data_IF_587144731244
#
_entry.id   IF_587144731244
#
_cell.length_a   1.000
_cell.length_b   1.000
_cell.length_c   1.000
_cell.angle_alpha   90.00
_cell.angle_beta   90.00
_cell.angle_gamma   90.00
#
_symmetry.space_group_name_H-M   'P 1'
#
loop_
_entity.id
_entity.type
_entity.pdbx_description
1 polymer ?
#
# COMPACT_ATOMS: atom_id res chain seq x y z
N UNK A 1 58.04 10.68 -98.40
CA UNK A 1 58.69 12.00 -98.70
C UNK A 1 59.46 12.34 -97.69
N UNK A 2 60.81 12.36 -97.49
CA UNK A 2 61.28 13.27 -96.51
C UNK A 2 61.18 14.50 -96.14
N UNK A 3 60.94 15.56 -95.15
CA UNK A 3 62.23 15.98 -94.09
C UNK A 3 61.54 16.10 -92.67
N UNK A 4 61.96 15.86 -91.86
CA UNK A 4 62.96 16.23 -90.70
C UNK A 4 63.45 17.70 -90.24
N UNK A 5 63.63 17.84 -89.21
CA UNK A 5 63.47 18.82 -88.24
C UNK A 5 63.65 20.75 -88.23
N UNK A 6 63.22 21.08 -87.20
CA UNK A 6 63.76 22.48 -86.94
C UNK A 6 62.91 22.51 -85.70
N UNK A 7 64.24 21.85 -84.67
CA UNK A 7 64.69 22.62 -83.29
C UNK A 7 63.71 23.41 -82.63
N UNK A 8 63.35 23.69 -81.42
CA UNK A 8 63.35 24.10 -80.35
C UNK A 8 63.15 23.63 -79.30
N UNK A 9 64.40 22.64 -78.13
CA UNK A 9 63.53 23.11 -76.90
C UNK A 9 64.46 24.20 -76.10
N UNK A 10 64.27 24.73 -74.55
CA UNK A 10 63.90 23.60 -73.85
C UNK A 10 62.61 24.16 -73.03
N UNK A 11 62.01 23.85 -71.61
CA UNK A 11 62.00 23.39 -70.27
C UNK A 11 60.75 22.81 -69.39
N UNK A 12 61.50 22.21 -68.88
CA UNK A 12 60.61 21.51 -67.63
C UNK A 12 59.64 22.21 -67.12
N UNK A 13 58.39 21.55 -66.91
CA UNK A 13 57.77 21.28 -65.77
C UNK A 13 56.87 20.74 -65.82
N UNK A 14 57.49 19.55 -64.78
CA UNK A 14 56.92 18.26 -63.84
C UNK A 14 56.48 19.28 -63.16
N UNK A 15 54.83 20.08 -63.34
CA UNK A 15 53.54 19.91 -62.20
C UNK A 15 53.46 18.82 -60.88
N UNK A 16 54.45 18.90 -60.13
CA UNK A 16 54.59 18.31 -58.92
C UNK A 16 53.41 18.84 -58.35
N UNK A 17 52.07 18.40 -57.39
CA UNK A 17 51.36 18.49 -56.97
C UNK A 17 51.36 19.06 -55.29
N UNK A 18 51.95 20.63 -54.81
CA UNK A 18 52.34 20.66 -53.91
C UNK A 18 51.69 19.91 -52.35
N UNK A 19 52.62 19.29 -52.36
CA UNK A 19 52.45 18.40 -50.58
C UNK A 19 52.09 20.00 -49.56
N UNK A 20 50.74 20.33 -49.07
CA UNK A 20 50.56 20.98 -48.17
C UNK A 20 51.21 20.48 -46.77
N UNK A 21 52.16 19.95 -46.70
CA UNK A 21 52.70 19.22 -45.46
C UNK A 21 53.55 20.60 -44.50
N UNK A 22 52.79 21.44 -44.42
CA UNK A 22 52.91 22.61 -43.04
C UNK A 22 51.99 22.11 -41.79
N UNK A 23 52.55 21.77 -40.81
CA UNK A 23 51.97 21.16 -39.66
C UNK A 23 51.45 22.41 -38.95
N UNK A 24 50.56 22.24 -38.04
CA UNK A 24 49.46 23.43 -37.12
C UNK A 24 51.01 24.56 -36.84
N UNK A 25 50.37 25.63 -37.10
CA UNK A 25 51.32 26.91 -36.23
C UNK A 25 50.99 26.87 -34.73
N UNK A 26 51.86 27.62 -34.09
CA UNK A 26 51.76 27.77 -32.55
C UNK A 26 50.52 28.36 -32.00
N UNK A 27 50.26 29.15 -32.91
CA UNK A 27 49.06 29.59 -32.80
C UNK A 27 47.58 29.11 -32.97
N UNK A 28 47.79 28.54 -34.31
CA UNK A 28 46.10 27.38 -33.94
C UNK A 28 46.33 26.55 -33.01
N UNK A 29 47.58 25.69 -32.49
CA UNK A 29 47.39 25.04 -31.19
C UNK A 29 47.34 25.53 -30.03
N UNK A 30 47.54 26.89 -29.64
CA UNK A 30 46.90 27.45 -28.74
C UNK A 30 45.26 27.94 -29.00
N UNK A 31 45.09 27.91 -29.87
CA UNK A 31 43.71 28.33 -30.11
C UNK A 31 42.79 27.22 -29.86
N UNK A 32 43.21 26.04 -30.22
CA UNK A 32 42.52 24.39 -30.40
C UNK A 32 42.43 24.38 -28.88
N UNK A 33 43.14 24.21 -28.13
CA UNK A 33 43.71 24.09 -26.17
C UNK A 33 42.51 24.85 -25.78
N UNK A 34 42.53 25.89 -26.26
CA UNK A 34 41.56 27.02 -25.94
C UNK A 34 40.43 26.84 -26.01
N UNK A 35 39.42 26.52 -27.27
CA UNK A 35 38.51 25.72 -27.58
C UNK A 35 38.36 24.46 -26.70
N UNK A 36 39.51 23.47 -26.32
CA UNK A 36 39.06 22.58 -25.75
C UNK A 36 38.49 22.87 -24.43
N UNK A 37 40.02 23.56 -24.02
CA UNK A 37 39.22 23.93 -22.40
C UNK A 37 38.00 24.38 -22.06
N UNK A 38 37.86 25.56 -22.80
CA UNK A 38 36.30 26.03 -22.76
C UNK A 38 34.90 24.65 -23.30
N UNK A 39 35.21 24.12 -24.21
CA UNK A 39 34.29 22.96 -24.45
C UNK A 39 34.24 21.78 -22.89
N UNK A 40 35.26 21.75 -22.18
CA UNK A 40 35.42 20.70 -21.55
C UNK A 40 34.80 21.37 -20.51
N UNK A 41 34.92 23.05 -19.62
CA UNK A 41 34.07 23.33 -18.87
C UNK A 41 32.57 23.92 -18.81
N UNK A 42 32.41 23.58 -19.89
CA UNK A 42 30.83 23.70 -20.66
C UNK A 42 30.34 22.59 -20.26
N UNK A 43 31.29 21.59 -21.05
CA UNK A 43 30.53 19.87 -20.67
C UNK A 43 30.52 19.64 -19.34
N UNK A 44 31.16 20.30 -18.46
CA UNK A 44 31.36 19.82 -16.82
C UNK A 44 30.07 20.44 -16.34
N UNK A 45 29.78 21.76 -16.74
CA UNK A 45 28.20 22.81 -16.47
C UNK A 45 27.05 22.13 -16.64
N UNK A 46 27.03 21.58 -17.90
CA UNK A 46 25.69 20.90 -18.14
C UNK A 46 25.77 19.28 -18.17
N UNK A 47 26.74 18.80 -17.25
CA UNK A 47 26.90 17.40 -16.94
C UNK A 47 26.32 17.77 -15.45
N UNK A 48 26.63 18.58 -14.63
CA UNK A 48 26.34 18.48 -13.43
C UNK A 48 25.00 19.63 -13.48
N UNK A 49 24.34 20.32 -14.15
CA UNK A 49 23.22 20.77 -13.99
C UNK A 49 22.32 19.39 -14.93
N UNK A 50 22.43 18.77 -15.66
CA UNK A 50 21.31 17.70 -16.02
C UNK A 50 21.90 16.05 -15.00
N UNK A 51 22.34 16.54 -14.31
CA UNK A 51 22.47 15.21 -12.97
C UNK A 51 21.36 15.87 -11.53
N UNK A 52 21.62 16.84 -11.67
CA UNK A 52 20.95 17.58 -10.19
C UNK A 52 19.44 17.71 -11.00
N UNK A 53 19.23 18.23 -12.20
CA UNK A 53 18.12 17.89 -12.36
C UNK A 53 17.29 16.54 -12.63
N UNK A 54 17.97 15.50 -12.87
CA UNK A 54 17.58 14.10 -13.06
C UNK A 54 17.45 13.91 -11.62
N UNK A 55 18.07 14.17 -10.60
CA UNK A 55 17.77 13.69 -9.13
C UNK A 55 16.72 14.33 -8.39
N UNK A 56 16.74 15.69 -8.99
CA UNK A 56 15.17 15.95 -8.65
C UNK A 56 13.82 15.38 -9.03
N UNK A 57 14.15 15.30 -10.08
CA UNK A 57 13.05 14.84 -11.16
C UNK A 57 12.89 13.30 -10.74
N UNK A 58 14.10 12.39 -10.15
CA UNK A 58 13.70 11.26 -9.35
C UNK A 58 13.18 11.07 -7.86
N UNK A 59 13.14 12.44 -7.40
CA UNK A 59 13.01 12.42 -6.03
C UNK A 59 11.31 12.94 -6.11
N UNK A 60 10.78 13.78 -6.97
CA UNK A 60 9.80 13.93 -7.22
C UNK A 60 8.98 13.01 -7.47
N UNK A 61 9.18 12.23 -8.81
CA UNK A 61 8.65 10.91 -9.63
C UNK A 61 8.29 9.94 -8.12
N UNK A 62 9.12 9.98 -7.12
CA UNK A 62 8.96 8.71 -6.02
C UNK A 62 7.67 9.46 -4.98
N UNK A 63 7.92 10.75 -5.07
CA UNK A 63 6.95 11.61 -4.04
C UNK A 63 5.75 11.40 -4.40
N UNK A 64 5.68 11.65 -6.11
CA UNK A 64 3.80 11.23 -6.82
C UNK A 64 3.69 10.21 -6.94
N UNK A 65 4.30 9.40 -6.86
CA UNK A 65 3.89 7.69 -6.83
C UNK A 65 3.50 7.54 -5.15
N UNK A 66 4.20 8.15 -4.29
CA UNK A 66 3.87 7.40 -3.02
C UNK A 66 2.00 8.37 -2.92
N UNK A 67 2.33 9.29 -3.30
CA UNK A 67 0.86 9.94 -2.99
C UNK A 67 -0.22 9.49 -3.75
N UNK A 68 -0.05 9.07 -5.20
CA UNK A 68 -1.04 8.90 -5.94
C UNK A 68 -1.15 7.04 -5.48
N UNK A 69 -0.38 6.94 -5.08
CA UNK A 69 -0.46 5.09 -4.09
C UNK A 69 -1.66 5.75 -3.11
N UNK A 70 -0.95 6.40 -2.01
CA UNK A 70 -2.38 7.04 -1.02
C UNK A 70 -3.40 7.21 -1.35
N UNK A 71 -3.70 8.06 -2.39
CA UNK A 71 -4.87 8.85 -2.58
C UNK A 71 -5.74 7.48 -3.37
N UNK A 72 -5.16 6.46 -4.60
CA UNK A 72 -5.63 5.42 -5.01
C UNK A 72 -6.33 4.37 -3.98
N UNK A 73 -5.60 4.29 -2.76
CA UNK A 73 -6.11 3.42 -2.07
C UNK A 73 -6.87 4.02 -0.79
N UNK A 74 -7.22 4.96 -0.66
CA UNK A 74 -8.30 5.69 0.07
C UNK A 74 -9.21 6.40 -1.02
N UNK A 75 -9.51 6.52 -2.00
CA UNK A 75 -10.52 6.19 -3.06
C UNK A 75 -10.71 5.33 -2.94
N UNK A 76 -10.23 4.34 -3.49
CA UNK A 76 -11.48 2.73 -3.39
C UNK A 76 -11.73 2.71 -1.96
N UNK A 77 -10.79 2.73 -1.18
CA UNK A 77 -11.48 2.78 0.19
C UNK A 77 -12.70 3.08 0.28
N UNK A 78 -12.85 4.62 0.56
CA UNK A 78 -13.62 5.70 0.31
C UNK A 78 -15.55 5.01 -0.53
N UNK A 79 -15.06 4.14 -1.76
CA UNK A 79 -15.87 3.66 -2.08
C UNK A 79 -16.44 2.87 -1.23
N UNK A 80 -15.59 1.52 -0.81
CA UNK A 80 -16.53 0.88 -0.03
C UNK A 80 -17.13 0.66 0.94
N UNK A 81 -16.45 2.07 1.56
CA UNK A 81 -16.26 2.38 3.21
C UNK A 81 -17.88 2.24 3.60
N UNK A 82 -18.80 2.59 3.44
CA UNK A 82 -20.26 2.07 3.80
C UNK A 82 -20.49 0.51 4.10
N UNK A 83 -20.28 0.04 3.21
CA UNK A 83 -20.32 -1.35 3.30
C UNK A 83 -19.62 -1.98 4.22
N UNK A 84 -18.21 -1.34 4.20
CA UNK A 84 -17.24 -1.89 5.60
C UNK A 84 -17.96 -1.72 6.56
N UNK A 85 -18.56 -0.58 7.23
CA UNK A 85 -19.03 0.04 8.39
C UNK A 85 -20.49 -0.66 8.67
N UNK A 86 -21.41 -0.91 7.58
CA UNK A 86 -22.10 -1.54 7.59
C UNK A 86 -21.63 -3.03 8.08
N UNK A 87 -21.29 -3.60 7.45
CA UNK A 87 -20.50 -4.70 8.14
C UNK A 87 -19.88 -4.78 9.44
N UNK A 88 -19.45 -3.88 10.09
CA UNK A 88 -18.85 -3.78 11.26
C UNK A 88 -19.51 -3.62 12.08
N UNK A 89 -20.57 -2.68 11.97
CA UNK A 89 -21.43 -2.86 13.10
C UNK A 89 -22.42 -3.73 13.21
N UNK A 90 -22.96 -4.77 12.43
CA UNK A 90 -23.75 -6.07 12.75
C UNK A 90 -22.75 -7.00 13.25
N UNK A 91 -21.35 -6.99 12.76
CA UNK A 91 -20.53 -8.00 13.61
C UNK A 91 -20.55 -7.93 14.90
N UNK A 92 -20.06 -6.35 15.26
CA UNK A 92 -19.87 -5.79 17.02
C UNK A 92 -21.39 -5.97 17.42
N UNK A 93 -22.43 -5.43 17.04
CA UNK A 93 -23.84 -5.81 17.68
C UNK A 93 -24.67 -7.33 17.33
N UNK A 94 -24.03 -8.30 16.84
CA UNK A 94 -24.20 -9.89 16.45
C UNK A 94 -22.96 -9.80 18.02
N UNK A 95 -22.09 -9.89 18.08
CA UNK A 95 -20.75 -10.24 19.49
C UNK A 95 -21.79 -9.71 20.92
N UNK A 96 -22.65 -9.13 20.84
CA UNK A 96 -22.94 -8.17 22.72
C UNK A 96 -24.51 -8.60 22.42
N UNK A 97 -24.93 -9.36 21.32
CA UNK A 97 -26.60 -9.05 21.70
C UNK A 97 -27.60 -8.11 21.39
N UNK A 98 -27.00 -7.12 20.61
CA UNK A 98 -27.43 -5.76 20.68
C UNK A 98 -28.36 -5.70 19.27
N UNK A 99 -29.40 -5.72 19.35
CA UNK A 99 -29.95 -5.10 17.93
C UNK A 99 -29.92 -3.89 17.09
N UNK A 100 -29.77 -3.81 16.13
CA UNK A 100 -29.42 -2.87 15.22
C UNK A 100 -30.76 -2.46 14.67
N UNK A 101 -30.73 -0.73 15.29
CA UNK A 101 -31.76 -0.14 14.39
C UNK A 101 -31.82 0.08 13.03
N UNK A 102 -32.52 0.57 12.05
CA UNK A 102 -32.69 0.87 10.58
C UNK A 102 -31.42 1.65 9.75
N UNK A 103 -30.31 0.78 9.72
CA UNK A 103 -28.94 1.72 8.86
C UNK A 103 -29.19 2.95 7.90
N UNK A 104 -30.81 2.70 6.98
CA UNK A 104 -30.95 3.89 6.29
C UNK A 104 -31.04 5.05 7.17
N UNK A 105 -31.52 5.05 8.33
CA UNK A 105 -31.87 6.28 9.05
C UNK A 105 -29.97 6.86 9.78
N UNK A 106 -29.88 5.90 9.87
CA UNK A 106 -28.05 6.03 10.31
C UNK A 106 -27.01 7.17 9.62
N UNK A 107 -26.67 8.18 9.56
CA UNK A 107 -25.10 8.66 9.26
C UNK A 107 -23.99 7.99 9.52
N UNK A 108 -23.70 7.38 8.08
CA UNK A 108 -22.77 5.79 8.28
C UNK A 108 -21.56 6.73 8.34
N UNK A 109 -21.75 8.03 8.06
CA UNK A 109 -19.98 8.90 7.76
C UNK A 109 -19.13 9.43 8.89
N UNK A 110 -20.30 9.24 10.71
CA UNK A 110 -19.95 9.49 11.44
C UNK A 110 -18.90 8.17 11.91
N UNK A 111 -19.15 7.02 11.55
CA UNK A 111 -18.47 5.32 11.65
C UNK A 111 -17.22 5.16 11.01
N UNK A 112 -16.84 6.25 9.54
CA UNK A 112 -15.76 6.31 9.06
C UNK A 112 -14.87 6.99 9.52
N UNK A 113 -13.62 6.44 9.61
CA UNK A 113 -12.16 7.08 10.01
C UNK A 113 -11.52 8.06 8.94
N UNK A 114 -10.15 8.99 9.29
CA UNK A 114 -10.12 9.60 8.55
C UNK A 114 -9.32 8.68 7.09
N UNK A 115 -8.87 7.75 7.18
CA UNK A 115 -8.55 6.81 6.13
C UNK A 115 -9.80 5.97 5.35
N UNK A 116 -10.97 6.32 5.44
CA UNK A 116 -12.29 5.60 4.85
C UNK A 116 -12.41 4.17 5.41
N UNK A 117 -11.97 3.76 6.47
CA UNK A 117 -12.02 2.73 7.30
C UNK A 117 -13.26 3.11 8.24
N UNK A 118 -13.93 1.88 8.87
CA UNK A 118 -14.64 1.72 9.97
C UNK A 118 -13.68 2.21 11.59
N UNK A 119 -14.23 3.51 12.00
CA UNK A 119 -14.05 3.82 13.03
C UNK A 119 -14.10 3.07 14.08
N UNK A 120 -13.43 2.02 15.07
CA UNK A 120 -13.90 1.04 16.14
C UNK A 120 -14.16 2.05 16.93
N UNK A 121 -13.59 2.77 17.68
CA UNK A 121 -14.45 3.62 18.79
C UNK A 121 -15.49 4.05 18.45
N UNK A 122 -15.92 5.16 17.24
CA UNK A 122 -17.39 5.13 17.45
C UNK A 122 -18.59 4.08 16.68
N UNK A 123 -18.09 2.97 16.42
CA UNK A 123 -18.83 1.84 16.31
C UNK A 123 -19.10 1.53 17.88
N UNK A 124 -17.85 0.87 18.47
CA UNK A 124 -18.14 0.28 19.75
C UNK A 124 -19.12 1.65 20.26
N UNK A 125 -18.71 2.66 21.02
CA UNK A 125 -19.77 3.76 21.86
C UNK A 125 -21.11 3.62 21.15
N UNK A 126 -21.77 3.50 19.84
CA UNK A 126 -22.81 3.68 19.40
C UNK A 126 -22.91 1.97 19.92
N UNK A 127 -22.65 1.18 19.63
CA UNK A 127 -22.72 -0.42 20.07
C UNK A 127 -23.94 0.14 21.54
N UNK A 128 -22.69 0.17 22.30
CA UNK A 128 -22.61 -0.12 23.72
C UNK A 128 -23.63 1.25 24.27
N UNK A 129 -24.24 2.06 23.28
CA UNK A 129 -25.55 3.18 24.04
C UNK A 129 -26.96 2.35 23.29
N UNK A 130 -26.73 0.99 22.75
CA UNK A 130 -27.80 0.28 22.19
C UNK A 130 -28.69 -0.54 23.51
N UNK A 131 -30.33 -0.29 23.85
CA UNK A 131 -30.16 -1.26 24.53
C UNK A 131 -29.73 -2.67 24.34
N UNK A 132 -29.06 -3.15 25.17
CA UNK A 132 -28.65 -4.71 25.42
C UNK A 132 -30.18 -5.64 25.22
N UNK A 133 -30.33 -6.56 24.32
CA UNK A 133 -30.80 -7.30 24.29
C UNK A 133 -30.77 -7.88 25.84
N UNK A 134 -31.63 -7.69 27.10
CA UNK A 134 -32.08 -8.67 28.06
C UNK A 134 -32.23 -9.75 27.64
N UNK A 135 -31.21 -10.85 27.88
CA UNK A 135 -31.79 -12.16 27.92
C UNK A 135 -32.56 -12.40 28.67
N UNK A 136 -34.29 -12.00 27.52
CA UNK A 136 -35.26 -12.54 28.43
C UNK A 136 -35.49 -13.99 27.24
N UNK A 137 -34.52 -14.70 27.80
CA UNK A 137 -34.63 -15.57 27.34
C UNK A 137 -35.72 -16.67 27.80
N UNK A 138 -36.56 -17.30 27.02
CA UNK A 138 -38.03 -17.69 27.30
C UNK A 138 -36.97 -18.71 28.19
N UNK A 139 -37.26 -18.16 29.58
CA UNK A 139 -37.39 -19.18 31.01
C UNK A 139 -37.96 -20.22 30.64
N UNK A 140 -37.57 -21.86 30.33
CA UNK A 140 -38.45 -22.83 30.19
C UNK A 140 -39.78 -22.56 31.33
N UNK A 141 -40.73 -22.56 30.36
CA UNK A 141 -41.54 -22.63 31.72
C UNK A 141 -41.58 -24.03 32.39
N UNK A 142 -41.86 -23.90 33.53
CA UNK A 142 -41.60 -24.88 34.28
C UNK A 142 -42.36 -26.46 33.79
N UNK A 143 -41.90 -27.28 33.56
CA UNK A 143 -42.26 -28.64 32.98
C UNK A 143 -43.32 -28.99 34.03
N UNK A 144 -44.31 -28.43 34.04
CA UNK A 144 -45.62 -28.75 34.97
C UNK A 144 -46.09 -30.50 34.27
N UNK A 145 -45.16 -31.30 34.25
CA UNK A 145 -44.98 -32.35 33.75
C UNK A 145 -45.62 -33.27 34.95
N UNK A 146 -46.80 -33.85 35.07
CA UNK A 146 -47.28 -35.20 36.33
C UNK A 146 -46.20 -36.09 36.48
N UNK A 147 -45.03 -35.77 36.86
CA UNK A 147 -43.84 -36.88 37.48
C UNK A 147 -43.46 -35.98 38.55
N UNK A 148 -43.63 -36.46 39.57
CA UNK A 148 -42.93 -36.51 41.18
C UNK A 148 -41.72 -36.15 41.83
N UNK A 149 -41.06 -34.94 40.80
CA UNK A 149 -39.50 -34.82 41.25
C UNK A 149 -40.30 -33.23 42.38
N UNK A 150 -41.00 -33.62 43.27
CA UNK A 150 -40.60 -32.76 44.38
C UNK A 150 -39.12 -32.71 44.81
N UNK A 151 -38.33 -31.76 44.61
CA UNK A 151 -36.69 -31.30 45.12
C UNK A 151 -36.60 -31.45 46.95
N UNK A 152 -36.68 -32.58 47.23
CA UNK A 152 -35.77 -32.81 48.62
C UNK A 152 -34.23 -32.24 48.51
N UNK A 153 -34.44 -31.37 49.55
CA UNK A 153 -33.16 -30.56 49.89
C UNK A 153 -32.25 -32.17 49.84
N UNK A 154 -31.16 -32.07 48.80
CA UNK A 154 -30.02 -32.70 49.14
C UNK A 154 -28.94 -31.76 48.56
N UNK A 155 -28.11 -31.54 49.79
CA UNK A 155 -26.98 -30.85 49.54
C UNK A 155 -25.76 -32.13 49.31
N UNK A 156 -25.72 -31.82 48.23
CA UNK A 156 -24.64 -32.93 47.86
C UNK A 156 -22.97 -32.61 47.63
N UNK A 157 -22.72 -32.81 48.93
CA UNK A 157 -21.45 -31.85 49.40
C UNK A 157 -19.98 -32.83 48.82
N UNK A 158 -20.53 -33.69 47.90
CA UNK A 158 -19.08 -35.07 47.42
C UNK A 158 -19.34 -35.00 46.19
N UNK A 159 -18.09 -35.04 45.13
CA UNK A 159 -17.74 -35.55 44.25
C UNK A 159 -17.67 -36.90 43.71
N UNK A 160 -17.69 -37.85 44.99
CA UNK A 160 -17.22 -39.05 45.22
C UNK A 160 -17.81 -40.09 44.21
N UNK A 161 -17.74 -40.62 43.19
CA UNK A 161 -18.80 -41.69 42.60
C UNK A 161 -19.24 -42.79 42.90
N UNK A 162 -18.83 -43.68 44.38
CA UNK A 162 -18.99 -44.32 45.03
C UNK A 162 -19.91 -43.73 45.85
N UNK A 163 -20.12 -42.42 46.55
CA UNK A 163 -21.14 -41.99 47.59
C UNK A 163 -22.66 -41.42 46.64
N UNK A 164 -21.96 -41.18 45.31
CA UNK A 164 -23.08 -41.24 44.39
C UNK A 164 -23.71 -42.22 43.93
N UNK A 165 -23.30 -43.39 43.74
CA UNK A 165 -23.57 -44.24 43.13
C UNK A 165 -24.59 -45.10 44.95
N UNK A 166 -24.19 -45.22 45.80
CA UNK A 166 -24.76 -45.40 47.28
C UNK A 166 -25.97 -44.15 47.23
N UNK A 167 -26.35 -42.96 47.18
CA UNK A 167 -27.38 -42.41 47.54
C UNK A 167 -28.61 -42.58 46.58
N UNK A 168 -28.00 -42.95 44.70
CA UNK A 168 -28.78 -43.49 44.15
C UNK A 168 -29.77 -44.77 44.00
N UNK A 169 -28.94 -45.85 44.25
CA UNK A 169 -29.22 -47.00 44.81
C UNK A 169 -30.04 -47.00 46.14
N UNK A 170 -29.80 -45.60 47.03
CA UNK A 170 -30.97 -45.69 48.31
C UNK A 170 -30.21 -46.98 49.34
N UNK A 171 -28.46 -46.63 49.55
CA UNK A 171 -27.97 -47.37 50.76
C UNK A 171 -28.47 -48.93 50.68
N UNK A 172 -28.50 -49.62 49.65
CA UNK A 172 -28.68 -51.32 50.18
C UNK A 172 -27.05 -51.45 49.16
N UNK A 173 -26.05 -51.96 49.11
CA UNK A 173 -25.06 -52.97 49.08
C UNK A 173 -24.73 -53.54 50.50
N UNK A 174 -25.04 -54.96 50.43
CA UNK A 174 -24.14 -55.73 51.54
C UNK A 174 -23.23 -56.50 50.82
#
# INVERSE_FOLDING_TARGET
>A
MTTQDDNAAPADAEGNPPASTAGPTLEEVIADRDRWKALSRQNETNFNGARTELQQLQTAQQAAIEAARTEGRTSALGEVSTELVTAELRLQAVGVGAELPDLSFLDLTRFTGEDSRPNPDSVKSFIESLPKQVSSGPGFPPIAGAGHNKGGNGDFSSTNPSELADYIAGGSFL
#
